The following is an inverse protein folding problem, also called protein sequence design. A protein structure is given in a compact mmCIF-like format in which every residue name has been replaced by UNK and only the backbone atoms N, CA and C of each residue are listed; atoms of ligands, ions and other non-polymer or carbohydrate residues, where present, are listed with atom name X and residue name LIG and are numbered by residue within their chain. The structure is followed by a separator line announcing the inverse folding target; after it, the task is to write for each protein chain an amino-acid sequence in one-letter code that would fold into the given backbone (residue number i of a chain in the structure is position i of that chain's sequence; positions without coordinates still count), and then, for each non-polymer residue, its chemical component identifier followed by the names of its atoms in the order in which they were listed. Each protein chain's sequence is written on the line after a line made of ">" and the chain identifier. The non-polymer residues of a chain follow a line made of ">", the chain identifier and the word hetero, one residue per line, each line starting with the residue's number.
data_IF_512294027907
#
_entry.id   IF_512294027907
#
_cell.length_a   1.000
_cell.length_b   1.000
_cell.length_c   1.000
_cell.angle_alpha   90.00
_cell.angle_beta   90.00
_cell.angle_gamma   90.00
#
_symmetry.space_group_name_H-M   'P 1'
#
loop_
_entity.id
_entity.type
_entity.pdbx_description
1 polymer ?
#
# COMPACT_ATOMS: atom_id res chain seq x y z
N UNK A 1 -6.44 15.92 17.71
CA UNK A 1 -6.49 14.63 17.08
C UNK A 1 -5.68 13.86 16.56
N UNK A 2 -4.86 14.31 15.53
CA UNK A 2 -3.49 14.63 15.04
C UNK A 2 -2.68 14.12 15.71
N UNK A 3 -2.11 15.05 16.60
CA UNK A 3 -1.04 14.88 17.48
C UNK A 3 -1.25 13.60 18.43
N UNK A 4 -2.39 13.35 18.95
CA UNK A 4 -2.79 12.01 19.37
C UNK A 4 -2.58 10.99 19.13
N UNK A 5 -2.94 11.16 17.79
CA UNK A 5 -2.40 9.79 16.73
C UNK A 5 -1.91 9.26 16.89
N UNK A 6 -0.66 10.41 15.94
CA UNK A 6 0.90 10.33 15.83
C UNK A 6 1.52 9.81 17.02
N UNK A 7 0.66 10.16 18.43
CA UNK A 7 1.64 9.19 19.99
C UNK A 7 1.05 7.85 19.93
N UNK A 8 -0.19 7.48 19.12
CA UNK A 8 -0.44 6.28 19.63
C UNK A 8 0.52 5.06 17.95
N UNK A 9 1.36 5.89 17.20
CA UNK A 9 1.59 5.25 15.70
C UNK A 9 3.13 5.13 17.01
N UNK A 10 3.96 6.06 17.43
CA UNK A 10 4.81 6.06 17.98
C UNK A 10 5.37 4.83 18.74
N UNK A 11 4.17 4.20 19.60
CA UNK A 11 4.35 3.26 20.53
C UNK A 11 3.41 2.07 20.05
N UNK A 12 3.05 2.00 18.63
CA UNK A 12 2.18 1.04 18.13
C UNK A 12 0.65 0.73 18.69
N UNK A 13 0.25 1.84 19.56
CA UNK A 13 -0.96 1.64 20.49
C UNK A 13 -1.78 1.52 20.03
N UNK A 14 -2.44 0.49 18.77
CA UNK A 14 -3.67 0.21 18.59
C UNK A 14 -4.76 0.48 19.14
N UNK A 15 -5.55 0.02 20.51
CA UNK A 15 -6.07 0.29 21.26
C UNK A 15 -6.44 1.73 21.84
N UNK A 16 -5.39 2.82 22.33
CA UNK A 16 -5.56 3.66 22.05
C UNK A 16 -6.17 4.52 20.77
N UNK A 17 -5.21 4.01 19.72
CA UNK A 17 -6.13 4.88 18.36
C UNK A 17 -7.30 4.51 18.27
N UNK A 18 -7.82 3.45 18.45
CA UNK A 18 -9.66 2.97 18.31
C UNK A 18 -10.18 3.79 18.48
N UNK A 19 -9.84 4.72 20.03
CA UNK A 19 -10.88 5.82 20.28
C UNK A 19 -10.65 7.41 19.59
N UNK A 20 -9.47 6.66 18.64
CA UNK A 20 -9.45 8.13 17.76
C UNK A 20 -10.07 8.24 16.53
N UNK A 21 -10.19 6.67 15.92
CA UNK A 21 -11.04 6.17 14.53
C UNK A 21 -12.13 6.22 15.00
N UNK A 22 -13.04 7.45 14.45
CA UNK A 22 -14.64 7.72 14.73
C UNK A 22 -15.16 7.59 12.88
N UNK A 23 -16.51 6.49 13.09
CA UNK A 23 -16.82 6.91 11.01
C UNK A 23 -16.53 7.89 10.14
N UNK A 24 -16.67 8.97 10.82
CA UNK A 24 -16.52 9.94 9.74
C UNK A 24 -14.99 10.43 9.45
N UNK A 25 -14.07 9.82 9.55
CA UNK A 25 -12.80 10.16 8.88
C UNK A 25 -12.37 10.13 7.54
N UNK A 26 -12.26 11.33 7.08
CA UNK A 26 -11.61 10.95 5.70
C UNK A 26 -10.54 10.32 5.15
N UNK A 27 -10.89 9.68 3.85
CA UNK A 27 -9.68 9.33 3.15
C UNK A 27 -8.37 9.52 3.26
N UNK A 28 -8.52 10.89 2.83
CA UNK A 28 -6.73 11.42 2.71
C UNK A 28 -6.25 11.53 4.28
N UNK A 29 -7.13 11.66 5.49
CA UNK A 29 -6.51 11.63 6.62
C UNK A 29 -5.97 10.13 7.10
N UNK A 30 -6.97 9.01 6.82
CA UNK A 30 -6.78 7.76 7.28
C UNK A 30 -5.58 7.47 6.59
N UNK A 31 -5.67 7.44 4.84
CA UNK A 31 -3.80 7.17 4.29
C UNK A 31 -2.82 7.73 4.58
N UNK A 32 -3.16 9.43 5.15
CA UNK A 32 -1.90 9.55 5.74
C UNK A 32 -1.08 9.31 7.07
N UNK A 33 -2.11 8.83 7.89
CA UNK A 33 -2.07 8.27 9.04
C UNK A 33 -1.36 6.78 8.87
N UNK A 34 -1.65 6.27 7.51
CA UNK A 34 -1.43 4.44 7.38
C UNK A 34 0.17 5.16 6.75
N UNK A 35 0.50 6.02 6.40
CA UNK A 35 1.51 6.37 6.53
C UNK A 35 2.63 6.50 7.10
N UNK A 36 1.96 7.30 8.10
CA UNK A 36 2.60 7.52 9.17
C UNK A 36 2.94 6.00 10.01
N UNK A 37 2.01 5.23 10.32
CA UNK A 37 2.46 3.46 10.84
C UNK A 37 3.49 3.40 10.07
N UNK A 38 3.13 2.79 8.99
CA UNK A 38 4.07 2.55 8.14
C UNK A 38 6.04 2.81 8.05
N UNK A 39 5.88 4.07 8.36
CA UNK A 39 6.85 4.70 8.22
C UNK A 39 7.69 4.92 9.75
N UNK A 40 6.72 4.04 11.16
CA UNK A 40 6.91 4.10 12.42
C UNK A 40 7.27 2.41 12.53
N UNK A 41 7.04 1.35 11.28
CA UNK A 41 6.77 0.41 12.11
C UNK A 41 4.84 0.16 12.33
N UNK A 42 4.30 0.53 12.93
CA UNK A 42 3.44 0.64 13.43
C UNK A 42 2.50 -0.20 13.33
N UNK A 43 2.78 -1.61 13.28
CA UNK A 43 1.78 -2.79 12.38
C UNK A 43 0.36 -2.81 12.95
N UNK A 44 0.23 -2.62 13.88
CA UNK A 44 -0.95 -3.07 14.72
C UNK A 44 -1.64 -1.75 14.51
N UNK A 45 -1.33 -0.44 14.54
CA UNK A 45 -1.55 1.00 14.23
C UNK A 45 -2.28 0.51 12.92
N UNK A 46 -1.31 0.47 11.99
CA UNK A 46 -1.94 -0.09 10.71
C UNK A 46 -2.95 -0.96 9.76
N UNK A 47 -2.78 -1.84 10.87
CA UNK A 47 -3.84 -2.97 10.83
C UNK A 47 -5.37 -2.68 10.95
N UNK A 48 -5.15 -1.69 12.35
CA UNK A 48 -6.27 -1.45 12.83
C UNK A 48 -7.35 -0.07 11.85
N UNK A 49 -6.21 0.77 11.08
CA UNK A 49 -6.53 1.76 10.23
C UNK A 49 -6.51 1.43 9.15
N UNK A 50 -6.23 0.00 8.81
CA UNK A 50 -6.47 -0.89 7.08
C UNK A 50 -8.53 -1.03 7.38
N UNK A 51 -8.37 -1.82 8.65
CA UNK A 51 -9.92 -1.95 8.58
C UNK A 51 -10.91 -0.99 9.27
N UNK A 52 -10.85 0.53 9.09
CA UNK A 52 -11.17 1.31 8.91
C UNK A 52 -11.99 1.35 7.91
N UNK A 53 -13.49 1.52 7.73
CA UNK A 53 -14.68 1.44 6.74
C UNK A 53 -14.12 2.67 5.02
N UNK A 54 -14.15 3.93 5.61
CA UNK A 54 -13.18 4.85 4.62
C UNK A 54 -12.10 4.56 4.48
N UNK A 55 -10.98 3.49 4.95
CA UNK A 55 -10.06 3.52 4.24
C UNK A 55 -9.84 2.95 2.97
N UNK A 56 -8.85 3.90 2.07
CA UNK A 56 -8.75 3.47 0.75
C UNK A 56 -7.03 2.98 0.41
N UNK A 57 -6.39 1.54 0.61
CA UNK A 57 -5.37 1.09 0.06
C UNK A 57 -4.66 1.99 -1.11
N UNK A 58 -5.42 1.99 -2.15
CA UNK A 58 -5.20 2.50 -3.29
C UNK A 58 -5.03 4.35 -3.60
N UNK A 59 -5.71 4.96 -2.30
CA UNK A 59 -5.37 6.18 -2.63
C UNK A 59 -3.93 6.68 -2.49
N UNK A 60 -3.63 7.83 -3.16
CA UNK A 60 -2.37 8.04 -3.42
C UNK A 60 -2.08 9.33 -2.44
N UNK A 61 -1.12 8.97 -1.85
CA UNK A 61 -0.19 9.50 -0.55
C UNK A 61 0.79 10.38 -1.10
N UNK A 62 0.98 11.91 -0.90
CA UNK A 62 1.96 12.58 -1.42
C UNK A 62 2.90 12.60 0.21
N UNK A 63 4.17 12.04 -0.44
CA UNK A 63 5.02 11.98 0.45
C UNK A 63 6.86 11.78 -0.65
N UNK A 64 7.43 12.34 0.45
CA UNK A 64 9.11 12.05 -0.26
C UNK A 64 9.02 12.47 -1.63
N UNK A 65 8.56 13.33 -2.40
CA UNK A 65 9.04 13.82 -3.40
C UNK A 65 7.92 12.96 -4.15
N UNK A 66 7.26 12.21 -3.84
CA UNK A 66 6.14 11.21 -4.69
C UNK A 66 4.80 11.12 -4.84
N UNK A 67 3.65 10.64 -5.49
CA UNK A 67 2.23 10.72 -4.73
C UNK A 67 2.05 9.19 -5.41
N UNK A 68 1.90 8.27 -4.42
CA UNK A 68 2.26 7.30 -4.73
C UNK A 68 0.87 6.49 -3.62
N UNK A 69 0.47 4.78 -3.68
CA UNK A 69 -0.61 4.36 -3.37
C UNK A 69 0.80 3.58 -1.96
N UNK A 70 -0.05 3.08 -1.00
CA UNK A 70 0.20 3.24 0.13
C UNK A 70 1.47 1.90 0.36
N UNK A 71 1.59 0.86 -0.86
CA UNK A 71 1.85 -0.21 -0.93
C UNK A 71 3.21 -0.02 -1.52
N UNK A 72 3.30 0.73 -2.39
CA UNK A 72 5.10 1.55 -3.39
C UNK A 72 5.40 2.40 -1.83
N UNK A 73 4.93 3.14 -1.16
CA UNK A 73 5.56 3.66 -0.41
C UNK A 73 6.15 2.47 0.96
N UNK A 74 5.38 1.45 1.21
CA UNK A 74 6.43 0.40 1.68
C UNK A 74 7.17 -0.49 1.68
N UNK A 75 7.20 -0.40 -0.11
CA UNK A 75 8.31 -1.12 -0.64
C UNK A 75 9.40 -0.01 -1.32
N UNK A 76 9.36 1.20 -1.03
CA UNK A 76 10.30 2.36 -0.70
C UNK A 76 10.95 2.54 0.12
N UNK A 77 9.99 2.02 1.68
CA UNK A 77 10.87 2.15 2.51
C UNK A 77 11.63 0.84 3.20
N UNK A 78 11.24 -0.11 2.32
CA UNK A 78 11.84 -1.52 2.29
C UNK A 78 11.41 -2.66 3.21
N UNK A 79 10.10 -1.97 3.72
CA UNK A 79 9.17 -2.77 4.99
C UNK A 79 8.70 -4.22 4.51
N UNK A 80 9.38 -4.94 4.27
CA UNK A 80 8.32 -6.14 4.13
C UNK A 80 7.58 -6.55 5.04
N UNK A 81 7.31 -6.37 6.42
CA UNK A 81 6.21 -6.29 7.10
C UNK A 81 4.94 -5.69 6.75
N UNK A 82 5.44 -4.64 6.63
CA UNK A 82 3.69 -3.59 6.11
C UNK A 82 3.55 -4.15 4.78
N UNK A 83 4.10 -4.65 3.73
CA UNK A 83 4.00 -5.03 2.79
C UNK A 83 3.58 -6.21 2.66
N UNK A 84 3.11 -7.20 3.24
CA UNK A 84 2.54 -8.61 3.62
C UNK A 84 1.36 -8.29 4.50
N UNK A 85 1.36 -7.50 5.25
CA UNK A 85 0.19 -7.01 5.95
C UNK A 85 -1.24 -6.88 5.20
N UNK A 86 -0.19 -5.82 4.23
CA UNK A 86 -1.38 -5.06 3.01
C UNK A 86 -1.49 -6.32 2.24
N UNK A 87 -1.03 -7.16 1.65
CA UNK A 87 -1.42 -8.24 0.81
C UNK A 87 -2.12 -8.99 1.67
N UNK A 88 -2.10 -9.45 2.56
CA UNK A 88 -2.94 -10.02 3.81
C UNK A 88 -4.24 -9.61 3.87
N UNK A 89 -4.49 -8.40 3.51
CA UNK A 89 -6.09 -7.70 3.83
C UNK A 89 -6.44 -7.07 2.28
N UNK A 90 -5.77 -8.05 0.74
CA UNK A 90 -6.28 -8.08 -0.16
C UNK A 90 -5.82 -6.95 -0.78
N UNK A 91 -4.78 -6.15 -0.33
CA UNK A 91 -4.25 -5.04 -1.67
C UNK A 91 -3.46 -5.58 -3.09
N UNK A 92 -4.18 -5.19 -4.06
CA UNK A 92 -3.69 -5.99 -5.27
C UNK A 92 -2.04 -5.68 -5.46
N UNK A 93 -1.21 -6.33 -5.48
CA UNK A 93 -0.05 -5.76 -6.04
C UNK A 93 0.31 -5.40 -7.78
N UNK A 94 -0.61 -5.49 -8.52
CA UNK A 94 -0.96 -4.82 -9.84
C UNK A 94 -1.21 -3.49 -9.86
N UNK A 95 -1.07 -3.08 -9.02
CA UNK A 95 -1.73 -1.66 -8.87
C UNK A 95 -0.86 -0.41 -9.41
N UNK A 96 -0.96 0.10 -9.97
CA UNK A 96 -0.38 1.33 -10.84
C UNK A 96 0.02 2.35 -9.53
N UNK A 97 1.25 3.01 -9.78
CA UNK A 97 1.55 3.88 -9.10
C UNK A 97 1.09 5.35 -9.27
N UNK A 98 -0.01 4.98 -10.23
CA UNK A 98 -0.89 6.69 -10.38
C UNK A 98 -0.41 7.35 -11.67
N UNK A 99 0.85 7.41 -12.24
CA UNK A 99 1.42 8.67 -13.41
C UNK A 99 0.77 8.19 -14.52
N UNK A 100 -0.02 7.38 -14.83
CA UNK A 100 -0.85 7.27 -16.38
C UNK A 100 -1.57 8.12 -16.53
N UNK A 101 -2.26 9.33 -15.55
CA UNK A 101 -3.49 9.92 -16.10
C UNK A 101 -2.95 11.41 -16.15
N UNK A 102 -1.64 11.66 -16.97
CA UNK A 102 -0.87 13.15 -16.83
C UNK A 102 -0.02 13.03 -18.04
N UNK A 103 -0.38 13.00 -19.41
CA UNK A 103 0.04 13.31 -20.17
C UNK A 103 -0.52 14.42 -21.18
N UNK A 104 -0.31 15.35 -20.72
CA UNK A 104 -0.46 16.79 -21.39
C UNK A 104 0.71 17.32 -21.93
N UNK A 105 1.52 17.33 -21.68
CA UNK A 105 2.97 17.99 -21.80
C UNK A 105 3.71 17.29 -22.43
N UNK A 106 4.69 17.21 -23.56
CA UNK A 106 5.69 17.38 -24.43
C UNK A 106 7.40 17.54 -23.51
N UNK A 107 8.08 16.80 -23.01
CA UNK A 107 9.31 17.18 -23.24
C UNK A 107 9.91 16.66 -21.88
N UNK A 108 9.19 15.72 -21.02
CA UNK A 108 10.47 15.15 -19.36
C UNK A 108 10.25 13.84 -19.40
N UNK A 109 11.53 13.34 -19.35
CA UNK A 109 11.17 11.51 -19.40
C UNK A 109 9.87 10.83 -18.56
N UNK A 110 9.71 10.33 -19.30
CA UNK A 110 7.88 9.81 -18.90
C UNK A 110 8.71 8.50 -17.70
N UNK A 111 8.31 9.26 -16.33
CA UNK A 111 7.95 8.21 -15.45
C UNK A 111 7.17 6.92 -15.74
N UNK A 112 7.28 5.65 -16.40
CA UNK A 112 7.00 4.68 -16.70
C UNK A 112 6.03 4.16 -15.78
N UNK A 113 4.45 4.12 -15.96
CA UNK A 113 3.76 3.84 -14.75
C UNK A 113 4.40 2.23 -14.20
N UNK A 114 5.02 2.39 -13.02
CA UNK A 114 5.04 0.66 -12.75
C UNK A 114 3.98 0.63 -11.60
N UNK A 115 3.45 -0.62 -11.58
CA UNK A 115 2.60 -1.84 -11.15
C UNK A 115 4.05 -2.10 -9.90
N UNK A 116 3.22 -2.52 -8.52
CA UNK A 116 3.76 -2.59 -6.99
C UNK A 116 5.20 -3.94 -7.33
N UNK A 117 5.27 -4.57 -8.40
CA UNK A 117 5.84 -5.78 -8.55
C UNK A 117 6.93 -5.10 -9.39
N UNK A 118 7.16 -4.43 -10.70
CA UNK A 118 8.30 -3.74 -11.02
C UNK A 118 8.53 -2.85 -10.24
N UNK A 119 8.18 -2.02 -9.35
CA UNK A 119 8.43 -0.98 -8.66
C UNK A 119 9.31 -1.49 -7.27
N UNK A 120 9.16 -3.04 -7.50
CA UNK A 120 9.89 -3.50 -5.95
C UNK A 120 11.36 -4.18 -6.98
N UNK A 121 11.33 -4.18 -8.05
CA UNK A 121 12.40 -4.78 -8.96
C UNK A 121 12.99 -3.80 -9.07
N UNK A 122 12.89 -2.39 -9.70
CA UNK A 122 13.21 -1.33 -10.08
C UNK A 122 14.25 -0.82 -8.40
N UNK A 123 13.44 -0.84 -7.74
CA UNK A 123 13.93 -0.36 -6.05
C UNK A 123 15.16 -1.54 -5.91
N UNK A 124 14.89 -2.92 -5.73
CA UNK A 124 16.22 -3.74 -5.62
C UNK A 124 17.02 -3.41 -6.28
N UNK A 125 16.98 -3.55 -7.87
CA UNK A 125 18.43 -3.24 -8.59
C UNK A 125 18.97 -1.93 -8.32
N UNK A 126 18.16 -0.86 -7.73
CA UNK A 126 18.78 0.24 -7.68
C UNK A 126 19.79 0.70 -6.06
N UNK A 127 19.64 -0.20 -5.53
CA UNK A 127 19.60 -0.18 -3.78
C UNK A 127 20.25 -1.41 -3.19
N UNK A 128 20.89 -2.17 -4.90
CA UNK A 128 21.73 -3.66 -4.18
C UNK A 128 21.32 -4.39 -3.09
N UNK A 129 20.17 -4.25 -2.21
CA UNK A 129 19.72 -4.93 -1.67
C UNK A 129 19.08 -6.32 -2.12
N UNK A 130 18.52 -6.90 -0.93
CA UNK A 130 18.07 -8.39 -1.31
C UNK A 130 16.32 -8.13 -1.84
N UNK A 131 16.14 -8.94 -3.15
CA UNK A 131 14.89 -9.19 -3.49
C UNK A 131 14.00 -9.53 -2.92
N UNK A 132 13.75 -9.58 -1.29
CA UNK A 132 12.76 -10.21 -0.41
C UNK A 132 11.32 -10.09 -0.93
N UNK A 133 11.05 -8.62 -0.68
CA UNK A 133 10.08 -7.68 -1.42
C UNK A 133 9.46 -8.07 -2.91
N UNK A 134 10.41 -8.45 -3.93
CA UNK A 134 9.91 -8.61 -5.25
C UNK A 134 9.12 -10.06 -4.90
N UNK A 135 10.12 -11.17 -4.60
CA UNK A 135 9.80 -12.22 -4.27
C UNK A 135 8.48 -12.58 -3.50
N UNK A 136 8.19 -11.54 -2.53
CA UNK A 136 6.89 -12.10 -1.62
C UNK A 136 5.72 -11.55 -2.79
N UNK A 137 5.67 -10.05 -3.46
CA UNK A 137 5.03 -9.95 -4.07
C UNK A 137 4.21 -10.87 -5.10
N UNK A 138 5.26 -11.37 -6.04
CA UNK A 138 5.33 -12.21 -7.26
C UNK A 138 4.46 -13.55 -6.39
N UNK A 139 5.06 -14.35 -5.11
CA UNK A 139 4.55 -15.31 -4.35
C UNK A 139 3.35 -14.86 -4.77
N UNK A 140 2.39 -14.10 -3.76
CA UNK A 140 1.34 -13.41 -3.60
C UNK A 140 0.34 -13.54 -5.02
N UNK A 141 1.24 -12.81 -6.32
CA UNK A 141 0.11 -13.11 -7.41
C UNK A 141 0.24 -14.16 -8.35
N UNK A 142 1.10 -14.93 -7.82
CA UNK A 142 1.09 -16.27 -7.85
C UNK A 142 -0.34 -17.31 -7.05
N UNK A 143 -0.20 -17.11 -6.07
CA UNK A 143 -1.15 -17.39 -5.10
C UNK A 143 -2.71 -17.54 -5.66
N UNK A 144 -2.57 -15.84 -5.97
CA UNK A 144 -4.01 -15.14 -6.69
C UNK A 144 -4.54 -15.90 -7.78
N UNK A 145 -3.52 -16.03 -8.77
CA UNK A 145 -3.68 -16.46 -9.73
C UNK A 145 -4.74 -18.01 -9.98
N UNK A 146 -3.45 -19.04 -9.37
CA UNK A 146 -3.58 -20.37 -8.71
C UNK A 146 -5.12 -20.09 -8.33
N UNK A 147 -5.86 -19.38 -7.38
CA UNK A 147 -6.54 -19.61 -6.86
C UNK A 147 -8.13 -19.38 -7.43
N UNK A 148 -7.84 -18.14 -8.65
CA UNK A 148 -8.69 -18.70 -9.75
C UNK A 148 -8.79 -19.47 -10.65
N UNK A 149 -7.52 -20.05 -11.47
CA UNK A 149 -7.74 -21.53 -12.07
C UNK A 149 -8.52 -22.84 -11.57
N UNK A 150 -8.07 -22.52 -9.81
CA UNK A 150 -8.67 -23.77 -9.43
C UNK A 150 -10.50 -23.73 -8.54
N UNK A 151 -11.09 -22.41 -8.92
CA UNK A 151 -12.03 -21.96 -8.57
C UNK A 151 -12.47 -21.19 -9.69
N UNK A 152 -13.72 -21.55 -10.46
CA UNK A 152 -13.71 -20.75 -12.07
C UNK A 152 -14.99 -19.46 -11.41
N UNK A 153 -15.42 -19.99 -9.89
CA UNK A 153 -16.85 -19.20 -9.67
C UNK A 153 -15.95 -17.93 -8.62
N UNK A 154 -14.27 -18.24 -8.37
CA UNK A 154 -13.57 -16.97 -7.57
C UNK A 154 -13.64 -16.08 -8.42
N UNK A 155 -13.41 -16.20 -9.68
CA UNK A 155 -12.93 -15.39 -11.31
C UNK A 155 -13.54 -14.32 -11.35
N UNK A 156 -15.32 -14.42 -11.34
CA UNK A 156 -16.18 -13.25 -11.18
C UNK A 156 -15.72 -12.39 -10.39
N UNK A 157 -15.50 -12.18 -8.53
CA UNK A 157 -14.73 -11.45 -8.07
C UNK A 157 -13.73 -10.67 -8.35
N UNK A 158 -12.71 -10.90 -9.10
CA UNK A 158 -11.57 -10.09 -9.61
C UNK A 158 -12.28 -9.61 -11.09
N UNK A 159 -12.85 -9.88 -12.22
CA UNK A 159 -13.48 -9.19 -12.95
C UNK A 159 -14.41 -7.85 -12.30
N UNK A 160 -14.63 -7.92 -10.66
CA UNK A 160 -15.43 -6.87 -10.65
C UNK A 160 -14.26 -5.43 -10.03
N UNK A 161 -12.79 -5.48 -10.17
CA UNK A 161 -12.30 -4.91 -9.66
C UNK A 161 -11.31 -4.05 -10.67
N UNK A 162 -11.65 -3.98 -12.07
CA UNK A 162 -11.29 -3.84 -13.01
C UNK A 162 -12.36 -3.08 -13.67
#
# INVERSE_FOLDING_TARGET
>A
MYKQCQRCLTGDDALRLKLYLIENLSVRFLSSLAYEAACHGSYQCLELIMKHQNFDAYFTIPADGSNLPLLHHTIRLGDLHACKLLLDHGVHPLVCAGFCEQSGSVDEEKDECEDAVRYSLHAASTSNRRNTIAVLLQTHLCECLHSCILSPNVALKLNALF
#
